data_IF_357682856355
#
_entry.id   IF_357682856355
#
_cell.length_a   1.000
_cell.length_b   1.000
_cell.length_c   1.000
_cell.angle_alpha   90.00
_cell.angle_beta   90.00
_cell.angle_gamma   90.00
#
_symmetry.space_group_name_H-M   'P 1'
#
loop_
_entity.id
_entity.type
_entity.pdbx_description
1 polymer ?
#
# COMPACT_ATOMS: atom_id res chain seq x y z
N UNK A 1 20.04 18.48 4.09
CA UNK A 1 19.31 18.31 3.52
C UNK A 1 19.46 18.36 2.19
N UNK A 2 18.98 17.14 0.89
CA UNK A 2 19.23 17.30 -0.33
C UNK A 2 17.84 17.38 -0.51
N UNK A 3 17.06 18.63 -1.15
CA UNK A 3 15.92 18.24 -1.65
C UNK A 3 15.02 17.51 -2.55
N UNK A 4 16.42 16.80 -3.57
CA UNK A 4 15.97 16.52 -5.07
C UNK A 4 16.02 15.23 -4.23
N UNK A 5 15.07 14.60 -4.67
CA UNK A 5 14.89 12.74 -4.79
C UNK A 5 15.62 11.85 -5.78
N UNK A 6 16.08 13.03 -7.36
CA UNK A 6 16.64 12.26 -7.86
C UNK A 6 18.54 12.18 -8.38
N UNK A 7 18.91 13.26 -7.17
CA UNK A 7 20.23 13.58 -7.18
C UNK A 7 21.10 12.40 -6.69
N UNK A 8 21.90 11.56 -7.61
CA UNK A 8 22.42 10.12 -7.28
C UNK A 8 24.33 10.70 -7.07
N UNK A 9 24.36 12.32 -6.74
CA UNK A 9 25.69 12.40 -6.69
C UNK A 9 26.32 12.21 -5.30
N UNK A 10 27.83 12.09 -4.84
CA UNK A 10 28.09 11.96 -3.61
C UNK A 10 28.82 13.77 -3.50
N UNK A 11 28.37 14.66 -2.55
CA UNK A 11 29.13 15.53 -2.01
C UNK A 11 30.04 14.97 -1.12
N UNK A 12 31.30 16.05 -0.98
CA UNK A 12 31.80 15.96 0.09
C UNK A 12 32.43 17.53 0.30
N UNK A 13 32.36 17.84 1.93
CA UNK A 13 32.65 19.10 2.36
C UNK A 13 34.09 18.90 2.64
N UNK A 14 35.14 20.05 2.51
CA UNK A 14 36.74 19.63 3.57
C UNK A 14 36.52 21.57 4.15
N UNK A 15 36.48 21.24 5.07
CA UNK A 15 36.99 22.79 6.04
C UNK A 15 38.20 22.89 5.73
N UNK A 16 38.66 24.22 5.60
CA UNK A 16 40.23 24.90 5.47
C UNK A 16 40.31 26.47 6.12
N UNK A 17 41.37 26.60 6.14
CA UNK A 17 41.57 27.87 7.17
C UNK A 17 41.78 28.87 5.83
N UNK A 18 40.94 30.22 6.10
CA UNK A 18 40.79 31.11 5.49
C UNK A 18 42.22 31.96 5.72
N UNK A 19 42.93 33.48 4.83
CA UNK A 19 44.29 33.99 5.45
C UNK A 19 43.66 34.86 6.12
N UNK A 20 42.73 35.20 6.81
CA UNK A 20 42.04 36.09 7.45
C UNK A 20 41.34 35.44 8.70
N UNK A 21 41.94 34.35 8.89
CA UNK A 21 41.59 33.66 10.47
C UNK A 21 40.67 33.25 10.20
N UNK A 22 39.36 33.04 9.28
CA UNK A 22 38.13 32.49 9.69
C UNK A 22 37.93 31.11 8.90
N UNK A 23 36.69 30.43 9.22
CA UNK A 23 37.22 29.25 8.12
C UNK A 23 36.27 29.28 6.80
N UNK A 24 36.94 28.67 6.12
CA UNK A 24 36.17 28.46 4.89
C UNK A 24 36.05 26.94 4.56
N UNK A 25 35.35 27.11 3.31
CA UNK A 25 34.77 25.38 2.57
C UNK A 25 35.34 24.96 1.55
N UNK A 26 35.57 23.93 0.69
CA UNK A 26 35.20 23.35 -0.59
C UNK A 26 34.74 22.08 -0.53
N UNK A 27 33.56 22.40 -1.54
CA UNK A 27 31.98 21.93 -1.76
C UNK A 27 32.44 21.25 -3.28
N UNK A 28 33.01 19.68 -3.37
CA UNK A 28 33.15 18.42 -4.20
C UNK A 28 31.78 18.19 -4.58
N UNK A 29 31.53 17.57 -5.74
CA UNK A 29 30.07 16.94 -6.06
C UNK A 29 30.73 16.02 -6.95
N UNK A 30 30.78 14.70 -7.04
CA UNK A 30 31.80 13.44 -7.45
C UNK A 30 33.05 13.92 -7.64
N UNK A 31 34.15 14.12 -7.03
CA UNK A 31 35.14 14.46 -6.80
C UNK A 31 35.93 15.76 -7.20
N UNK A 32 34.87 16.67 -8.28
CA UNK A 32 34.81 17.85 -8.99
C UNK A 32 34.54 18.72 -7.95
N UNK A 33 35.28 19.92 -7.86
CA UNK A 33 35.25 21.49 -6.94
C UNK A 33 33.67 21.88 -7.38
N UNK A 34 32.84 21.93 -6.98
CA UNK A 34 31.83 22.85 -7.13
C UNK A 34 31.62 24.22 -6.60
N UNK A 35 32.05 24.29 -5.44
CA UNK A 35 31.81 25.53 -5.24
C UNK A 35 33.02 25.76 -3.59
N UNK A 36 33.09 26.89 -3.57
CA UNK A 36 34.63 27.20 -2.64
C UNK A 36 33.95 28.81 -1.80
N UNK A 37 34.18 28.79 -0.37
CA UNK A 37 34.17 30.06 -0.23
C UNK A 37 34.14 30.07 1.80
N UNK A 38 33.51 31.43 2.18
CA UNK A 38 33.70 31.59 3.78
C UNK A 38 32.83 30.49 3.90
N UNK A 39 32.76 29.82 5.38
CA UNK A 39 31.85 29.35 5.92
C UNK A 39 31.46 30.02 7.33
N UNK A 40 30.03 30.58 6.77
CA UNK A 40 29.20 31.40 7.91
C UNK A 40 28.36 29.81 8.87
N UNK A 41 28.51 29.56 9.57
CA UNK A 41 27.66 29.10 10.80
C UNK A 41 26.65 29.07 10.48
N UNK A 42 25.56 30.52 10.72
CA UNK A 42 24.20 30.63 10.49
C UNK A 42 23.54 30.40 9.36
N UNK A 43 24.38 30.98 8.26
CA UNK A 43 23.78 30.51 6.69
C UNK A 43 23.66 29.08 6.32
N UNK A 44 24.83 28.86 6.75
CA UNK A 44 25.33 26.47 6.81
C UNK A 44 25.66 27.23 4.51
N UNK A 45 25.73 26.11 4.40
CA UNK A 45 26.68 25.94 2.90
C UNK A 45 25.18 25.43 1.96
N UNK A 46 25.00 26.44 0.91
CA UNK A 46 23.66 26.37 0.25
C UNK A 46 24.43 25.89 -1.17
N UNK A 47 24.05 25.04 -1.74
CA UNK A 47 24.50 24.85 -3.40
C UNK A 47 23.37 24.04 -3.99
N UNK A 48 22.43 24.92 -5.36
CA UNK A 48 21.45 24.23 -5.59
C UNK A 48 19.93 23.64 -4.82
N UNK A 49 20.11 22.79 -4.81
CA UNK A 49 18.97 21.90 -3.21
C UNK A 49 19.89 21.49 -2.41
N UNK A 50 20.52 21.90 -2.41
CA UNK A 50 21.60 21.15 -1.06
C UNK A 50 21.93 22.21 -0.11
N UNK A 51 20.98 21.97 1.28
CA UNK A 51 21.41 22.73 2.12
C UNK A 51 21.77 22.35 3.19
N UNK A 52 22.92 22.44 3.69
CA UNK A 52 24.14 21.96 4.75
C UNK A 52 24.19 22.60 5.95
N UNK A 53 23.88 22.51 7.19
CA UNK A 53 24.03 22.77 8.34
C UNK A 53 25.13 22.41 9.15
N UNK A 54 25.99 22.95 9.43
CA UNK A 54 26.90 22.36 10.32
C UNK A 54 27.55 23.13 11.77
N UNK A 55 27.05 22.44 13.02
CA UNK A 55 27.24 23.06 14.30
C UNK A 55 27.90 22.29 14.91
N UNK A 56 28.94 23.21 15.77
CA UNK A 56 30.17 23.07 16.46
C UNK A 56 31.38 23.89 16.40
N UNK A 57 32.65 22.93 16.58
CA UNK A 57 33.69 23.89 16.26
C UNK A 57 34.42 22.69 15.03
N UNK A 58 34.65 23.96 14.16
CA UNK A 58 35.32 23.20 13.55
C UNK A 58 36.62 23.78 12.44
N UNK A 59 37.50 22.76 12.47
CA UNK A 59 39.09 22.57 11.80
C UNK A 59 39.37 22.43 11.06
N UNK A 60 40.71 23.28 10.54
CA UNK A 60 40.94 22.70 9.03
C UNK A 60 41.19 21.03 8.66
N UNK A 61 40.91 20.76 7.79
CA UNK A 61 40.85 19.58 7.48
C UNK A 61 39.30 18.44 7.77
N UNK A 62 38.93 18.78 8.61
CA UNK A 62 37.60 18.14 8.96
C UNK A 62 36.69 17.88 7.19
N UNK A 63 36.13 16.66 7.30
CA UNK A 63 35.30 16.35 6.28
C UNK A 63 33.84 16.03 6.57
N UNK A 64 33.15 16.14 5.60
CA UNK A 64 31.43 15.57 5.96
C UNK A 64 31.34 14.93 4.31
N UNK A 65 31.00 13.72 4.38
CA UNK A 65 30.84 13.55 3.11
C UNK A 65 29.35 12.73 3.27
N UNK A 66 28.34 13.13 2.13
CA UNK A 66 27.14 13.05 1.67
C UNK A 66 27.05 12.35 0.97
N UNK A 67 26.34 10.64 1.13
CA UNK A 67 26.49 10.12 0.02
C UNK A 67 24.90 9.59 -0.61
N UNK A 68 24.25 9.19 -1.41
CA UNK A 68 22.75 8.73 -1.39
C UNK A 68 22.48 7.48 -0.67
N UNK A 69 21.57 7.36 -0.48
CA UNK A 69 21.22 5.90 0.34
C UNK A 69 20.06 5.23 -0.19
N UNK A 70 20.10 4.74 -1.23
CA UNK A 70 18.61 4.09 -1.22
C UNK A 70 17.84 3.14 -0.74
N UNK A 71 18.64 2.29 0.26
CA UNK A 71 17.89 1.20 0.83
C UNK A 71 18.89 1.00 2.08
N UNK A 72 18.39 1.18 3.76
CA UNK A 72 18.30 0.89 5.05
C UNK A 72 17.88 -0.61 5.40
N UNK A 73 18.92 -1.54 6.25
CA UNK A 73 17.83 -2.19 7.11
C UNK A 73 17.79 -1.84 8.21
N UNK A 74 15.91 -1.45 9.01
CA UNK A 74 16.12 -1.28 10.46
C UNK A 74 16.79 -2.08 11.25
N UNK A 75 17.00 -3.08 11.02
CA UNK A 75 18.21 -3.94 12.09
C UNK A 75 19.14 -3.58 12.29
N UNK A 76 19.95 -3.07 11.05
CA UNK A 76 21.22 -2.06 11.09
C UNK A 76 21.25 -0.93 12.06
N UNK A 77 20.32 -0.55 11.95
CA UNK A 77 19.50 0.80 12.23
C UNK A 77 19.53 0.73 13.99
N UNK A 78 18.70 -0.42 14.28
CA UNK A 78 18.96 -0.39 15.47
C UNK A 78 19.89 -1.00 16.61
N UNK A 79 20.98 -1.79 15.50
CA UNK A 79 22.58 -2.22 16.43
C UNK A 79 23.30 -0.92 16.06
N UNK A 80 23.41 -0.21 15.31
CA UNK A 80 24.21 1.06 15.08
C UNK A 80 23.40 1.78 16.23
N UNK A 81 22.20 2.27 16.55
CA UNK A 81 21.63 3.10 17.33
C UNK A 81 22.31 2.40 18.83
N UNK A 82 22.60 1.20 19.09
CA UNK A 82 23.05 0.78 20.66
C UNK A 82 24.02 0.72 20.51
N UNK A 83 24.92 0.58 19.47
CA UNK A 83 26.75 1.66 19.43
C UNK A 83 26.63 2.27 19.86
N UNK A 84 26.52 3.55 18.98
CA UNK A 84 26.40 4.80 18.84
C UNK A 84 25.59 6.04 19.83
N UNK A 85 25.03 4.79 20.33
CA UNK A 85 24.48 4.80 22.40
C UNK A 85 25.34 5.01 23.63
N UNK A 86 26.20 4.49 23.24
CA UNK A 86 27.07 4.37 24.25
C UNK A 86 28.71 5.00 23.82
N UNK A 87 28.41 6.00 22.87
CA UNK A 87 29.74 6.71 22.50
C UNK A 87 29.46 8.35 23.28
N UNK A 88 30.83 8.97 23.08
CA UNK A 88 30.86 10.21 23.39
C UNK A 88 30.39 10.79 22.82
N UNK A 89 29.33 11.49 24.15
CA UNK A 89 28.43 13.02 23.53
C UNK A 89 29.34 14.45 22.85
N UNK A 90 30.47 14.16 23.45
CA UNK A 90 31.56 15.04 22.70
C UNK A 90 32.28 15.20 21.25
N UNK A 91 32.01 13.65 20.99
CA UNK A 91 32.88 13.18 19.63
C UNK A 91 31.45 13.68 18.54
N UNK A 92 31.85 14.46 17.39
CA UNK A 92 31.03 15.06 16.43
C UNK A 92 30.25 14.16 16.08
N UNK A 93 31.32 13.54 15.53
CA UNK A 93 30.85 12.10 14.74
C UNK A 93 29.71 11.08 15.46
N UNK A 94 30.06 11.07 16.76
CA UNK A 94 29.24 9.71 17.41
C UNK A 94 27.72 10.53 17.18
N UNK A 95 27.65 11.73 17.68
CA UNK A 95 26.42 12.63 17.56
C UNK A 95 25.95 13.19 16.29
N UNK A 96 26.45 13.16 15.34
CA UNK A 96 26.14 13.00 13.64
C UNK A 96 25.73 11.73 13.51
N UNK A 97 25.99 11.27 13.88
CA UNK A 97 25.88 9.65 13.49
C UNK A 97 24.13 9.23 14.26
N UNK A 98 24.08 9.29 15.48
CA UNK A 98 22.94 9.76 16.44
C UNK A 98 21.41 10.11 15.29
N UNK A 99 21.83 11.54 15.23
CA UNK A 99 20.82 11.96 14.43
C UNK A 99 20.89 11.58 13.17
N UNK A 100 21.69 10.80 12.36
CA UNK A 100 21.23 10.00 10.98
C UNK A 100 20.56 8.92 11.69
N UNK A 101 20.82 8.29 12.44
CA UNK A 101 19.82 6.68 12.98
C UNK A 101 18.84 7.34 13.16
N UNK A 102 18.32 8.62 13.69
CA UNK A 102 16.62 9.21 13.72
C UNK A 102 16.20 9.09 13.10
N UNK A 103 16.47 9.87 11.52
CA UNK A 103 15.93 10.15 10.34
C UNK A 103 15.80 8.68 9.94
N UNK A 104 16.91 7.51 9.81
CA UNK A 104 16.50 6.28 9.14
C UNK A 104 15.18 5.40 10.06
N UNK A 105 15.08 6.22 11.42
CA UNK A 105 14.12 5.66 12.52
C UNK A 105 12.49 5.82 11.68
N UNK A 106 12.63 7.47 11.39
CA UNK A 106 11.73 8.52 11.16
C UNK A 106 11.31 7.98 9.48
N UNK A 107 12.10 7.35 8.94
CA UNK A 107 11.67 6.47 7.59
C UNK A 107 11.12 5.35 7.52
N UNK A 108 11.67 4.53 8.42
CA UNK A 108 11.16 2.66 8.68
C UNK A 108 9.79 3.45 9.03
N UNK A 109 9.62 4.12 10.33
CA UNK A 109 8.26 4.62 10.46
C UNK A 109 7.28 5.27 9.93
N UNK A 110 7.31 5.71 8.93
CA UNK A 110 6.72 5.82 7.30
C UNK A 110 6.24 4.64 6.62
N UNK A 111 7.25 4.16 6.35
CA UNK A 111 7.43 2.64 5.69
C UNK A 111 6.48 1.73 6.07
N UNK A 112 6.85 1.65 6.89
CA UNK A 112 5.86 0.44 7.95
C UNK A 112 4.29 1.01 8.14
N UNK A 113 4.01 2.25 8.02
CA UNK A 113 2.52 3.04 8.11
C UNK A 113 2.01 2.58 6.88
N UNK A 114 2.87 3.46 5.77
CA UNK A 114 2.50 3.03 4.02
C UNK A 114 1.83 1.17 4.14
N UNK A 115 2.46 0.76 3.98
CA UNK A 115 2.42 -0.55 4.16
C UNK A 115 1.00 -1.43 5.13
N UNK A 116 0.72 -0.87 6.50
CA UNK A 116 -0.31 -0.49 6.86
C UNK A 116 -1.63 -0.12 6.43
N UNK A 117 -1.39 0.73 5.76
CA UNK A 117 -2.50 1.53 5.16
C UNK A 117 -3.35 0.69 3.83
N UNK A 118 -2.32 0.13 3.05
CA UNK A 118 -2.18 -0.49 2.30
C UNK A 118 -3.13 -1.55 2.21
N UNK A 119 -2.81 -2.45 3.35
CA UNK A 119 -3.37 -3.80 3.94
C UNK A 119 -4.61 -3.35 4.44
N UNK A 120 -4.95 -2.13 5.05
CA UNK A 120 -5.75 -1.42 5.51
C UNK A 120 -6.89 -1.40 4.00
N UNK A 121 -6.16 -1.12 2.97
CA UNK A 121 -7.30 -0.57 2.01
C UNK A 121 -7.67 -1.83 1.20
N UNK A 122 -6.75 -2.98 0.75
CA UNK A 122 -7.12 -4.75 0.62
C UNK A 122 -8.26 -5.37 2.02
N UNK A 123 -8.38 -5.03 2.49
CA UNK A 123 -9.27 -5.38 3.69
C UNK A 123 -10.79 -4.95 3.48
N UNK A 124 -10.15 -3.44 3.51
CA UNK A 124 -11.77 -2.71 3.01
C UNK A 124 -12.29 -3.39 1.87
N UNK A 125 -11.43 -3.72 0.68
CA UNK A 125 -11.93 -4.07 -0.21
C UNK A 125 -12.36 -5.52 -0.37
N UNK A 126 -11.90 -6.43 0.41
CA UNK A 126 -12.21 -7.93 0.75
C UNK A 126 -14.11 -7.88 1.62
N UNK A 127 -13.69 -6.85 2.80
CA UNK A 127 -15.27 -6.73 3.23
C UNK A 127 -16.67 -6.43 1.70
N UNK A 128 -15.87 -5.51 1.12
CA UNK A 128 -16.95 -5.18 -0.20
C UNK A 128 -17.18 -6.63 -0.78
N UNK A 129 -15.87 -7.15 -1.34
CA UNK A 129 -16.23 -8.23 -2.11
C UNK A 129 -16.83 -9.32 -1.32
N UNK A 130 -17.29 -9.29 0.28
CA UNK A 130 -18.28 -10.69 0.91
C UNK A 130 -19.53 -10.05 0.85
N UNK A 131 -19.84 -8.82 0.76
CA UNK A 131 -21.26 -8.10 0.74
C UNK A 131 -21.41 -8.18 -0.52
N UNK A 132 -20.93 -8.31 -1.81
CA UNK A 132 -21.21 -8.34 -2.73
C UNK A 132 -21.87 -9.74 -3.41
N UNK A 133 -20.58 -11.07 -2.52
CA UNK A 133 -20.48 -12.66 -2.75
C UNK A 133 -22.51 -12.41 -1.54
N UNK A 134 -22.31 -11.95 -0.41
CA UNK A 134 -23.64 -12.11 -0.22
C UNK A 134 -25.12 -11.85 -0.96
N UNK A 135 -24.72 -10.63 -1.71
CA UNK A 135 -25.88 -10.45 -2.76
C UNK A 135 -26.13 -10.97 -3.44
N UNK A 136 -24.88 -11.56 -4.46
CA UNK A 136 -24.87 -12.53 -5.08
C UNK A 136 -25.83 -13.89 -4.68
N UNK A 137 -25.29 -14.68 -3.96
CA UNK A 137 -26.18 -15.47 -3.02
C UNK A 137 -27.56 -15.60 -2.89
N UNK A 138 -28.04 -14.60 -2.34
CA UNK A 138 -29.51 -14.11 -2.09
C UNK A 138 -29.74 -14.17 -3.88
N UNK A 139 -29.44 -13.54 -4.87
CA UNK A 139 -29.91 -13.26 -6.26
C UNK A 139 -30.26 -14.67 -6.74
N UNK A 140 -29.06 -15.52 -6.79
CA UNK A 140 -28.97 -17.03 -6.52
C UNK A 140 -30.28 -17.63 -6.63
N UNK A 141 -30.34 -17.87 -5.41
CA UNK A 141 -31.32 -18.66 -4.25
C UNK A 141 -32.81 -17.62 -5.08
N UNK A 142 -33.25 -16.54 -5.33
CA UNK A 142 -34.14 -16.30 -5.85
C UNK A 142 -34.70 -16.42 -6.97
N UNK A 143 -33.63 -16.53 -8.22
CA UNK A 143 -33.12 -17.48 -9.49
C UNK A 143 -33.62 -19.17 -9.61
N UNK A 144 -33.16 -19.71 -8.41
CA UNK A 144 -33.13 -20.65 -8.17
C UNK A 144 -35.01 -21.22 -7.79
N UNK A 145 -35.53 -20.32 -6.64
CA UNK A 145 -37.00 -20.53 -6.75
C UNK A 145 -37.71 -20.08 -7.70
N UNK A 146 -37.96 -18.62 -8.24
CA UNK A 146 -38.44 -19.06 -9.59
C UNK A 146 -38.42 -20.05 -10.51
N UNK A 147 -37.22 -21.13 -10.83
CA UNK A 147 -37.47 -22.19 -11.89
C UNK A 147 -38.49 -23.49 -11.00
N UNK A 148 -37.91 -23.54 -10.00
CA UNK A 148 -38.47 -24.78 -9.30
C UNK A 148 -39.84 -24.08 -8.67
N UNK A 149 -40.75 -23.01 -8.93
CA UNK A 149 -41.89 -22.44 -8.85
C UNK A 149 -42.33 -22.82 -9.97
N UNK A 150 -41.73 -22.53 -11.66
CA UNK A 150 -42.38 -22.62 -12.62
C UNK A 150 -42.73 -24.10 -13.17
N UNK A 151 -41.72 -25.09 -12.47
CA UNK A 151 -41.72 -26.73 -12.62
C UNK A 151 -43.45 -27.05 -12.20
N UNK A 152 -43.32 -26.58 -10.90
CA UNK A 152 -44.36 -27.07 -10.04
C UNK A 152 -45.49 -26.63 -10.68
N UNK A 153 -45.74 -25.34 -11.55
CA UNK A 153 -47.01 -24.37 -12.41
C UNK A 153 -46.90 -25.76 -13.50
N UNK A 154 -45.96 -26.24 -14.21
CA UNK A 154 -46.12 -26.97 -15.40
C UNK A 154 -46.91 -28.38 -14.99
N UNK A 155 -46.32 -29.01 -13.87
CA UNK A 155 -47.02 -30.49 -13.29
C UNK A 155 -48.01 -30.25 -12.94
N UNK A 156 -48.85 -29.27 -12.20
CA UNK A 156 -50.55 -29.06 -12.34
C UNK A 156 -50.83 -28.30 -13.58
N UNK A 157 -50.66 -27.77 -14.38
CA UNK A 157 -50.88 -28.12 -15.66
C UNK A 157 -51.18 -29.34 -16.29
N UNK A 158 -50.11 -30.08 -16.06
CA UNK A 158 -50.61 -31.46 -16.82
C UNK A 158 -51.18 -32.58 -16.11
N UNK A 159 -50.85 -32.07 -14.94
CA UNK A 159 -52.10 -33.32 -13.95
C UNK A 159 -53.44 -32.73 -14.56
N UNK A 160 -53.71 -31.46 -14.55
CA UNK A 160 -55.04 -31.15 -14.83
C UNK A 160 -55.66 -31.49 -16.09
N UNK A 161 -55.04 -31.36 -17.18
CA UNK A 161 -55.23 -31.64 -18.52
C UNK A 161 -55.44 -33.16 -18.67
N UNK A 162 -54.77 -33.76 -17.99
CA UNK A 162 -54.75 -35.37 -17.65
C UNK A 162 -55.85 -35.75 -17.14
N UNK A 163 -56.29 -35.29 -15.51
CA UNK A 163 -57.58 -35.77 -14.52
C UNK A 163 -58.59 -34.74 -15.84
N UNK A 164 -58.72 -33.96 -16.87
CA UNK A 164 -59.91 -33.53 -17.39
C UNK A 164 -59.83 -34.71 -18.95
N UNK A 165 -58.91 -34.99 -19.62
CA UNK A 165 -59.24 -35.96 -20.38
C UNK A 165 -59.13 -37.29 -19.72
N UNK A 166 -59.04 -37.65 -18.68
CA UNK A 166 -59.76 -38.99 -18.21
C UNK A 166 -61.74 -38.88 -17.56
N UNK A 167 -61.47 -37.74 -17.34
CA UNK A 167 -63.23 -37.41 -16.99
C UNK A 167 -63.96 -37.75 -17.94
N UNK A 168 -63.68 -36.84 -19.49
CA UNK A 168 -63.87 -37.17 -20.64
C UNK A 168 -63.97 -38.46 -21.08
N UNK A 169 -63.03 -38.79 -21.33
CA UNK A 169 -62.99 -40.20 -21.81
C UNK A 169 -64.08 -41.57 -20.58
N UNK A 170 -63.99 -41.10 -19.83
CA UNK A 170 -65.17 -41.90 -18.22
C UNK A 170 -66.61 -41.22 -18.83
N UNK A 171 -67.19 -39.86 -19.54
CA UNK A 171 -67.85 -40.05 -19.38
C UNK A 171 -68.57 -40.47 -21.05
N UNK A 172 -67.51 -40.30 -21.93
CA UNK A 172 -67.45 -40.99 -23.46
C UNK A 172 -67.97 -42.43 -23.16
N UNK A 173 -67.47 -43.03 -22.29
CA UNK A 173 -67.66 -44.61 -21.77
C UNK A 173 -69.11 -44.57 -21.29
N UNK A 174 -69.39 -43.68 -20.43
CA UNK A 174 -70.67 -44.06 -19.78
C UNK A 174 -72.41 -43.82 -20.70
N UNK A 175 -71.67 -42.63 -21.75
CA UNK A 175 -72.70 -42.21 -22.91
C UNK A 175 -72.51 -43.37 -24.13
N UNK A 176 -71.24 -43.98 -24.15
CA UNK A 176 -71.26 -45.33 -25.09
C UNK A 176 -72.33 -46.82 -24.73
N UNK A 177 -71.71 -46.83 -23.21
CA UNK A 177 -72.66 -47.48 -22.37
C UNK A 177 -74.13 -47.77 -22.46
N UNK A 178 -74.79 -46.99 -22.27
CA UNK A 178 -75.99 -46.13 -21.90
C UNK A 178 -76.52 -46.13 -23.31
N UNK A 179 -75.72 -46.10 -24.68
CA UNK A 179 -76.28 -46.15 -26.05
C UNK A 179 -76.69 -47.86 -26.41
N UNK A 180 -75.98 -48.70 -25.62
CA UNK A 180 -75.78 -50.22 -26.22
C UNK A 180 -76.88 -50.99 -25.49
N UNK A 181 -77.19 -50.13 -24.48
CA UNK A 181 -77.73 -51.02 -23.77
C UNK A 181 -79.65 -50.66 -23.50
N UNK A 182 -80.04 -49.55 -23.70
CA UNK A 182 -80.93 -49.75 -24.10
C UNK A 182 -81.55 -49.61 -25.44
N UNK A 183 -81.23 -49.07 -26.69
CA UNK A 183 -81.68 -48.84 -27.57
C UNK A 183 -82.03 -50.00 -28.52
N UNK A 184 -82.04 -50.98 -28.41
CA UNK A 184 -82.21 -52.53 -29.11
C UNK A 184 -83.45 -53.26 -28.34
N UNK A 185 -83.97 -52.77 -28.07
CA UNK A 185 -85.37 -53.31 -26.81
C UNK A 185 -86.57 -52.74 -26.85
#
# INVERSE_FOLDING_TARGET
MNLNPDDTSSYRITFVDMPDGKNGYQLERNGSVVQAGEFDPKTGIQFEELNIQVKGQITKGDAIDLTPRDTFSVFDTFRDAIRYAEGSVSDASNTAKLHQLVEEFHTAFIHLNKTRTDIGARLSTLDIQEEQHEDFKISLAKSKSTFEDLDYAEAVIEFNENSRALDASQKAFGKTKDLTLFNYI
#
